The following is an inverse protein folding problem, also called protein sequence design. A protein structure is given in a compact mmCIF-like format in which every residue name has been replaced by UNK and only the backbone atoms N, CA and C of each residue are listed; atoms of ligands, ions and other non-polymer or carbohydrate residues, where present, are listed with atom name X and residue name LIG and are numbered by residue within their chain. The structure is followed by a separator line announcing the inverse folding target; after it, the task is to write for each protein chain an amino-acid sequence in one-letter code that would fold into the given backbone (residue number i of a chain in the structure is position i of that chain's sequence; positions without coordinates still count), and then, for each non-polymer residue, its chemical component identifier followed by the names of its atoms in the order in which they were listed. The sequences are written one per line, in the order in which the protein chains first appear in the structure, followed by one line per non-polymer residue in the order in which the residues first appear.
data_IF_509579554160
#
_entry.id   IF_509579554160
#
_cell.length_a   1.000
_cell.length_b   1.000
_cell.length_c   1.000
_cell.angle_alpha   90.00
_cell.angle_beta   90.00
_cell.angle_gamma   90.00
#
_symmetry.space_group_name_H-M   'P 1'
#
loop_
_entity.id
_entity.type
_entity.pdbx_description
1 polymer ?
#
# COMPACT_ATOMS: atom_id res chain seq x y z
N UNK A 1 12.84 4.90 -26.49
CA UNK A 1 11.61 5.12 -25.49
C UNK A 1 11.75 3.85 -24.41
N UNK A 2 11.86 3.81 -23.38
CA UNK A 2 12.24 2.83 -22.43
C UNK A 2 10.19 1.97 -22.59
N UNK A 3 10.30 1.28 -22.38
CA UNK A 3 9.61 0.22 -22.29
C UNK A 3 8.48 0.78 -21.29
N UNK A 4 7.18 1.13 -21.13
CA UNK A 4 6.75 1.28 -19.77
C UNK A 4 6.67 0.06 -19.23
N UNK A 5 7.03 0.28 -17.65
CA UNK A 5 7.30 -0.80 -16.72
C UNK A 5 5.51 -1.49 -16.97
N UNK A 6 5.29 -2.78 -16.43
CA UNK A 6 3.58 -3.19 -16.38
C UNK A 6 3.12 -2.51 -15.20
N UNK A 7 3.93 -2.52 -13.96
CA UNK A 7 3.25 -1.59 -12.85
C UNK A 7 2.76 -0.09 -13.32
N UNK A 8 3.51 0.19 -13.81
CA UNK A 8 2.96 1.88 -14.01
C UNK A 8 1.93 1.53 -14.74
N UNK A 9 2.04 0.90 -16.26
CA UNK A 9 1.11 0.60 -17.09
C UNK A 9 -0.40 0.45 -16.64
N UNK A 10 -0.53 -0.96 -16.00
CA UNK A 10 -1.41 -1.59 -14.79
C UNK A 10 -1.63 -0.17 -14.05
N UNK A 11 -1.29 0.59 -13.33
CA UNK A 11 -1.67 1.59 -12.36
C UNK A 11 -2.97 2.46 -12.83
N UNK A 12 -2.00 3.51 -13.83
CA UNK A 12 -2.25 3.97 -15.15
C UNK A 12 -3.84 3.52 -15.30
N UNK A 13 -3.87 2.02 -15.82
CA UNK A 13 -5.28 1.96 -16.58
C UNK A 13 -6.50 1.86 -15.28
N UNK A 14 -5.96 1.21 -14.18
CA UNK A 14 -6.43 0.83 -12.63
C UNK A 14 -7.57 2.83 -12.49
N UNK A 15 -6.00 3.69 -12.15
CA UNK A 15 -6.47 5.19 -11.87
C UNK A 15 -7.34 5.59 -13.00
N UNK A 16 -7.30 5.46 -14.17
CA UNK A 16 -8.28 6.17 -15.45
C UNK A 16 -9.65 4.91 -15.39
N UNK A 17 -9.73 4.18 -14.53
CA UNK A 17 -10.85 3.23 -14.74
C UNK A 17 -11.98 3.55 -13.60
N UNK A 18 -11.56 4.20 -12.65
CA UNK A 18 -12.22 4.32 -11.21
C UNK A 18 -12.04 6.38 -11.14
N UNK A 19 -11.79 6.87 -12.23
CA UNK A 19 -11.35 8.58 -12.44
C UNK A 19 -10.38 8.46 -11.09
N UNK A 20 -9.43 8.35 -10.73
CA UNK A 20 -8.36 8.38 -9.95
C UNK A 20 -7.10 9.17 -10.13
N UNK A 21 -6.99 10.24 -9.74
CA UNK A 21 -5.65 10.76 -10.27
C UNK A 21 -4.51 10.71 -8.97
N UNK A 22 -3.37 11.09 -10.14
CA UNK A 22 -1.96 10.76 -9.55
C UNK A 22 -1.71 11.38 -7.90
N UNK A 23 -2.47 12.22 -7.59
CA UNK A 23 -2.74 13.28 -6.45
C UNK A 23 -2.91 12.02 -5.06
N UNK A 24 -3.97 11.36 -5.79
CA UNK A 24 -4.71 10.52 -4.68
C UNK A 24 -3.49 9.90 -3.81
N UNK A 25 -2.13 9.75 -4.47
CA UNK A 25 -1.40 8.49 -3.83
C UNK A 25 0.12 9.29 -3.58
N UNK A 26 0.51 9.65 -2.39
CA UNK A 26 1.94 10.31 -2.52
C UNK A 26 3.01 9.55 -2.16
N UNK A 27 3.99 10.20 -2.19
CA UNK A 27 5.33 9.07 -2.69
C UNK A 27 5.56 8.95 -0.91
N UNK A 28 4.99 9.45 -0.43
CA UNK A 28 5.02 8.71 0.95
C UNK A 28 4.81 7.64 1.95
N UNK A 29 3.40 7.19 0.79
CA UNK A 29 2.30 6.37 1.49
C UNK A 29 3.04 5.60 0.85
N UNK A 30 3.77 5.59 -0.88
CA UNK A 30 4.60 4.69 -1.39
C UNK A 30 5.12 3.95 -0.76
N UNK A 31 6.09 4.74 -0.12
CA UNK A 31 7.40 4.09 0.74
C UNK A 31 6.97 3.62 1.76
N UNK A 32 6.10 3.79 2.86
CA UNK A 32 5.62 3.05 3.92
C UNK A 32 4.78 1.91 2.99
N UNK A 33 4.20 1.60 2.20
CA UNK A 33 3.71 0.40 1.76
C UNK A 33 4.60 -0.43 1.34
N UNK A 34 5.31 -0.28 0.56
CA UNK A 34 7.07 -0.78 -0.06
C UNK A 34 7.59 -1.21 1.47
N UNK A 35 7.79 -0.41 1.75
CA UNK A 35 8.26 -0.82 3.84
C UNK A 35 7.52 -2.51 4.22
N UNK A 36 6.12 -2.11 3.99
CA UNK A 36 5.26 -2.99 4.63
C UNK A 36 5.54 -4.54 4.33
N UNK A 37 5.65 -4.30 2.76
CA UNK A 37 5.61 -5.47 1.66
C UNK A 37 7.04 -5.78 2.36
N UNK A 38 8.37 -4.80 2.54
CA UNK A 38 10.00 -5.43 3.18
C UNK A 38 9.77 -6.52 4.08
N UNK A 39 8.91 -5.95 5.18
CA UNK A 39 8.62 -6.39 6.50
C UNK A 39 8.19 -7.75 6.49
N UNK A 40 6.85 -7.68 5.85
CA UNK A 40 6.53 -9.01 5.91
C UNK A 40 7.33 -9.80 5.32
N UNK A 41 7.62 -9.54 4.00
CA UNK A 41 8.57 -10.37 3.33
C UNK A 41 9.74 -11.15 3.96
N UNK A 42 10.75 -10.38 4.96
CA UNK A 42 11.78 -10.84 5.84
C UNK A 42 11.01 -11.13 7.44
N UNK A 43 9.84 -11.05 7.69
CA UNK A 43 9.36 -11.70 8.82
C UNK A 43 9.02 -13.05 8.47
N UNK A 44 7.94 -13.00 7.66
CA UNK A 44 7.43 -14.17 7.16
C UNK A 44 7.70 -14.69 5.84
N UNK A 45 6.52 -15.83 5.58
CA UNK A 45 6.84 -16.36 4.03
C UNK A 45 6.53 -14.90 3.19
N UNK A 46 7.69 -14.97 2.49
CA UNK A 46 7.98 -14.34 1.17
C UNK A 46 6.18 -14.18 0.41
N UNK A 47 5.71 -15.47 0.24
CA UNK A 47 4.01 -14.91 -0.58
C UNK A 47 2.99 -14.32 -0.05
N UNK A 48 3.31 -13.93 1.44
CA UNK A 48 2.53 -13.27 2.31
C UNK A 48 2.53 -11.79 2.31
N UNK A 49 3.78 -11.17 1.55
CA UNK A 49 4.26 -9.75 1.31
C UNK A 49 2.96 -9.22 0.45
N UNK A 50 2.68 -9.67 -1.03
CA UNK A 50 1.61 -9.29 -1.67
C UNK A 50 -0.04 -9.16 -1.02
N UNK A 51 -0.32 -10.16 -0.35
CA UNK A 51 -1.74 -10.27 0.15
C UNK A 51 -1.79 -9.38 1.28
N UNK A 52 -0.61 -8.97 2.37
CA UNK A 52 -0.30 -7.69 2.69
C UNK A 52 -1.03 -6.66 2.51
N UNK A 53 -0.51 -6.37 1.60
CA UNK A 53 -0.52 -4.96 0.88
C UNK A 53 -2.07 -5.11 0.10
N UNK A 54 -2.64 -5.89 -0.07
CA UNK A 54 -3.87 -6.32 -0.85
C UNK A 54 -4.60 -5.68 0.32
N UNK A 55 -4.18 -6.33 1.48
CA UNK A 55 -5.21 -6.12 2.85
C UNK A 55 -5.07 -4.43 3.30
N UNK A 56 -4.12 -3.67 3.17
CA UNK A 56 -3.74 -2.41 3.36
C UNK A 56 -4.66 -1.95 2.56
N UNK A 57 -4.99 -1.91 1.39
CA UNK A 57 -5.32 -1.10 0.18
C UNK A 57 -6.88 -1.28 0.63
N UNK A 58 -7.30 -2.37 0.88
CA UNK A 58 -8.79 -2.55 1.72
C UNK A 58 -9.34 -1.72 2.99
N UNK A 59 -8.35 -2.02 3.76
CA UNK A 59 -8.19 -0.94 5.19
C UNK A 59 -8.36 0.58 5.36
N UNK A 60 -7.73 0.60 3.83
CA UNK A 60 -7.31 2.44 3.56
C UNK A 60 -8.97 2.78 3.14
N UNK A 61 -9.24 2.33 2.17
CA UNK A 61 -10.57 2.21 1.37
C UNK A 61 -11.68 2.11 2.73
N UNK A 62 -11.79 1.63 3.42
CA UNK A 62 -12.88 1.28 4.61
C UNK A 62 -12.49 2.80 5.08
N UNK A 63 -11.51 2.79 5.93
CA UNK A 63 -10.88 4.15 6.73
C UNK A 63 -11.40 5.48 6.29
N UNK A 64 -10.95 5.06 5.11
CA UNK A 64 -11.39 7.09 4.04
C UNK A 64 -13.13 7.13 4.16
N UNK A 65 -14.14 6.39 4.08
CA UNK A 65 -15.38 6.28 4.37
C UNK A 65 -15.88 6.74 5.64
N UNK A 66 -14.57 6.84 6.89
CA UNK A 66 -14.93 7.09 8.16
C UNK A 66 -14.31 8.36 8.57
N UNK A 67 -13.49 8.99 7.38
CA UNK A 67 -13.28 10.95 7.26
C UNK A 67 -11.59 10.70 7.92
N UNK A 68 -10.98 9.38 7.47
CA UNK A 68 -9.55 9.32 7.79
C UNK A 68 -8.62 9.34 6.34
N UNK A 69 -7.52 10.25 6.84
CA UNK A 69 -6.92 10.40 5.52
C UNK A 69 -6.02 9.01 5.36
N UNK A 70 -5.59 8.58 4.15
CA UNK A 70 -4.88 8.19 3.38
C UNK A 70 -3.82 7.57 4.19
N UNK A 71 -2.62 8.82 4.81
CA UNK A 71 -2.03 8.49 5.01
C UNK A 71 -2.36 9.17 6.57
N UNK A 72 -2.88 8.38 7.59
CA UNK A 72 -3.34 7.98 8.58
C UNK A 72 -3.32 6.68 8.65
N UNK A 73 -4.39 6.28 7.57
CA UNK A 73 -4.89 4.73 7.76
C UNK A 73 -3.43 4.13 6.95
N UNK A 74 -2.64 4.33 6.78
CA UNK A 74 -1.08 3.51 6.21
C UNK A 74 -0.46 3.51 7.15
N UNK A 75 -0.68 5.14 8.03
CA UNK A 75 0.41 4.66 9.40
C UNK A 75 -0.32 3.87 10.46
N UNK A 76 -1.10 3.87 10.48
CA UNK A 76 -2.22 2.58 11.40
C UNK A 76 -1.77 1.25 11.40
N UNK A 77 -1.95 1.18 9.65
CA UNK A 77 -1.67 0.12 9.08
C UNK A 77 0.13 -0.50 9.54
N UNK A 78 1.02 0.04 9.64
CA UNK A 78 2.02 -0.12 9.95
C UNK A 78 2.56 0.10 11.37
N UNK A 79 1.78 0.62 12.12
CA UNK A 79 1.78 0.32 13.34
C UNK A 79 1.40 -1.06 14.04
N UNK A 80 0.22 -1.49 13.52
CA UNK A 80 -0.38 -3.01 13.62
C UNK A 80 0.64 -4.18 12.94
N UNK A 81 1.21 -3.48 11.81
CA UNK A 81 2.55 -4.85 11.54
C UNK A 81 3.38 -4.96 12.09
N UNK A 82 3.95 -4.00 12.67
CA UNK A 82 5.03 -3.68 13.85
C UNK A 82 4.64 -4.44 14.82
N UNK A 83 3.61 -4.20 15.06
CA UNK A 83 2.96 -5.18 16.45
C UNK A 83 2.70 -6.38 16.52
N UNK A 84 2.56 -7.05 15.30
CA UNK A 84 1.98 -8.44 14.82
C UNK A 84 3.92 -9.08 14.55
N UNK A 85 4.62 -8.44 14.18
CA UNK A 85 6.03 -8.98 13.95
C UNK A 85 7.09 -8.84 14.49
N UNK A 86 6.52 -8.06 15.82
CA UNK A 86 7.81 -7.79 16.62
C UNK A 86 9.02 -7.21 16.07
N UNK A 87 9.34 -5.66 17.06
CA UNK A 87 10.35 -4.90 16.66
C UNK A 87 11.95 -5.87 16.96
N UNK A 88 12.71 -5.84 15.28
CA UNK A 88 13.77 -6.17 15.29
C UNK A 88 14.71 -4.97 15.25
#
# INVERSE_FOLDING_TARGET
MAEPNFLEAFATALANAVDLTADDFSTAEETELLDLARIVAHGTERKNAPLATYLAGQYVAIRGADDVTSAQAVSEVMEIASDLLGDE
#
